data_IF_401020692281
#
_entry.id   IF_401020692281
#
_cell.length_a   1.000
_cell.length_b   1.000
_cell.length_c   1.000
_cell.angle_alpha   90.00
_cell.angle_beta   90.00
_cell.angle_gamma   90.00
#
_symmetry.space_group_name_H-M   'P 1'
#
loop_
_entity.id
_entity.type
_entity.pdbx_description
1 polymer ?
#
# COMPACT_ATOMS: atom_id res chain seq x y z
N UNK A 1 5.11 -31.56 13.04
CA UNK A 1 5.23 -30.11 11.89
C UNK A 1 4.16 -30.51 10.75
N UNK A 2 2.88 -29.90 11.15
CA UNK A 2 1.68 -30.22 9.83
C UNK A 2 2.13 -29.46 8.51
N UNK A 3 2.29 -30.52 7.45
CA UNK A 3 2.45 -30.54 6.04
C UNK A 3 1.89 -29.41 5.55
N UNK A 4 2.16 -28.41 5.33
CA UNK A 4 1.90 -27.29 4.20
C UNK A 4 0.80 -27.07 3.61
N UNK A 5 0.06 -26.58 4.09
CA UNK A 5 -1.78 -26.81 3.32
C UNK A 5 -1.39 -26.26 2.11
N UNK A 6 -1.83 -26.93 0.72
CA UNK A 6 -1.66 -26.35 -0.60
C UNK A 6 -2.91 -24.94 -0.80
N UNK A 7 -2.12 -24.18 -1.78
CA UNK A 7 -3.39 -22.93 -2.13
C UNK A 7 -4.96 -23.83 -2.23
N UNK A 8 -5.61 -23.30 -1.72
CA UNK A 8 -7.28 -23.78 -1.93
C UNK A 8 -7.41 -22.93 -3.63
N UNK A 9 -8.52 -23.35 -4.26
CA UNK A 9 -9.02 -22.46 -5.22
C UNK A 9 -9.61 -21.76 -4.58
N UNK A 10 -10.28 -21.30 -3.38
CA UNK A 10 -10.90 -20.30 -3.04
C UNK A 10 -9.86 -18.97 -2.31
N UNK A 11 -8.93 -19.82 -1.98
CA UNK A 11 -7.74 -18.67 -1.40
C UNK A 11 -6.77 -18.30 -2.57
N UNK A 12 -7.16 -18.23 -3.34
CA UNK A 12 -6.31 -18.27 -5.06
C UNK A 12 -7.19 -17.17 -5.42
N UNK A 13 -8.26 -17.30 -5.24
CA UNK A 13 -9.73 -15.98 -6.34
C UNK A 13 -9.43 -15.45 -4.56
N UNK A 14 -9.29 -15.40 -3.67
CA UNK A 14 -8.91 -14.21 -2.81
C UNK A 14 -7.99 -13.62 -3.08
N UNK A 15 -6.38 -14.27 -3.25
CA UNK A 15 -5.73 -13.37 -3.43
C UNK A 15 -5.41 -12.49 -4.74
N UNK A 16 -6.23 -13.08 -5.85
CA UNK A 16 -6.56 -12.68 -6.74
C UNK A 16 -7.63 -11.04 -6.87
N UNK A 17 -8.34 -11.67 -6.15
CA UNK A 17 -9.36 -10.22 -5.65
C UNK A 17 -8.72 -9.29 -5.16
N UNK A 18 -7.38 -9.64 -4.07
CA UNK A 18 -6.79 -8.27 -3.16
C UNK A 18 -5.75 -7.73 -4.65
N UNK A 19 -5.25 -8.56 -5.38
CA UNK A 19 -4.57 -8.52 -6.60
C UNK A 19 -5.01 -6.87 -7.45
N UNK A 20 -5.89 -7.60 -8.11
CA UNK A 20 -6.82 -6.48 -8.60
C UNK A 20 -7.33 -5.34 -7.75
N UNK A 21 -7.47 -5.32 -6.62
CA UNK A 21 -8.42 -4.52 -6.26
C UNK A 21 -7.32 -3.83 -5.71
N UNK A 22 -5.59 -3.71 -5.49
CA UNK A 22 -4.88 -2.96 -4.63
C UNK A 22 -4.47 -2.44 -6.02
N UNK A 23 -4.63 -3.04 -7.24
CA UNK A 23 -3.89 -2.88 -8.64
C UNK A 23 -4.79 -1.42 -9.30
N UNK A 24 -5.90 -1.91 -9.54
CA UNK A 24 -7.22 -0.93 -9.63
C UNK A 24 -7.21 0.94 -8.56
N UNK A 25 -6.63 0.07 -7.18
CA UNK A 25 -6.51 1.52 -6.20
C UNK A 25 -5.70 3.12 -6.75
N UNK A 26 -4.97 3.18 -7.36
CA UNK A 26 -4.33 3.68 -7.44
C UNK A 26 -4.58 4.42 -8.87
N UNK A 27 -5.41 3.83 -9.34
CA UNK A 27 -6.69 4.99 -10.47
C UNK A 27 -7.52 5.03 -9.67
N UNK A 28 -8.42 4.98 -8.81
CA UNK A 28 -9.58 5.22 -8.29
C UNK A 28 -9.19 6.39 -7.30
N UNK A 29 -7.68 6.51 -6.83
CA UNK A 29 -7.50 7.56 -5.90
C UNK A 29 -7.33 8.81 -6.91
N UNK A 30 -6.84 8.62 -8.12
CA UNK A 30 -6.24 9.46 -9.18
C UNK A 30 -7.77 10.62 -9.61
N UNK A 31 -8.60 9.81 -9.97
CA UNK A 31 -9.88 9.71 -10.27
C UNK A 31 -10.78 10.77 -8.94
N UNK A 32 -10.65 9.91 -7.55
CA UNK A 32 -11.18 11.01 -6.39
C UNK A 32 -10.37 11.95 -6.46
N UNK A 33 -8.82 12.43 -6.75
CA UNK A 33 -8.33 13.36 -6.45
C UNK A 33 -8.58 14.53 -7.70
N UNK A 34 -9.61 14.33 -8.09
CA UNK A 34 -10.08 15.11 -9.63
C UNK A 34 -11.09 16.17 -8.57
N UNK A 35 -11.75 15.57 -8.07
CA UNK A 35 -12.76 16.70 -7.48
C UNK A 35 -12.40 16.56 -5.96
N UNK A 36 -11.79 15.80 -5.15
CA UNK A 36 -11.10 15.92 -3.98
C UNK A 36 -9.69 16.26 -3.65
N UNK A 37 -9.27 17.19 -2.62
CA UNK A 37 -8.42 17.57 -2.28
C UNK A 37 -7.91 16.01 -1.58
N UNK A 38 -6.02 15.74 -1.81
CA UNK A 38 -5.34 14.66 -1.24
C UNK A 38 -5.84 14.54 0.39
N UNK A 39 -6.00 15.25 1.17
CA UNK A 39 -6.16 15.39 2.58
C UNK A 39 -7.81 15.04 2.73
N UNK A 40 -8.42 15.69 1.87
CA UNK A 40 -10.22 15.72 2.06
C UNK A 40 -10.20 14.10 1.64
N UNK A 41 -9.77 13.70 0.54
CA UNK A 41 -10.31 12.54 0.18
C UNK A 41 -9.53 11.28 1.46
N UNK A 42 -8.38 11.42 1.63
CA UNK A 42 -7.79 10.78 2.76
C UNK A 42 -9.00 10.56 4.29
N UNK A 43 -9.62 12.09 4.32
CA UNK A 43 -10.84 12.04 5.83
C UNK A 43 -11.40 11.46 5.17
N UNK A 44 -12.59 11.25 3.79
CA UNK A 44 -13.68 10.56 4.02
C UNK A 44 -13.80 9.23 3.85
N UNK A 45 -12.51 8.81 2.98
CA UNK A 45 -11.87 7.44 3.12
C UNK A 45 -11.86 6.69 4.72
N UNK A 46 -11.29 7.02 5.34
CA UNK A 46 -10.87 6.59 6.80
C UNK A 46 -12.18 6.43 7.53
N UNK A 47 -12.83 8.24 7.46
CA UNK A 47 -14.31 8.23 7.92
C UNK A 47 -15.26 7.01 7.43
N UNK A 48 -15.44 6.65 6.06
CA UNK A 48 -16.20 5.80 5.31
C UNK A 48 -15.57 4.32 6.20
N UNK A 49 -14.30 3.93 6.26
CA UNK A 49 -13.97 2.99 6.20
C UNK A 49 -14.21 2.53 8.07
N UNK A 50 -14.12 3.28 8.94
CA UNK A 50 -14.04 3.14 10.53
C UNK A 50 -15.64 3.31 11.28
N UNK A 51 -15.78 4.92 10.81
CA UNK A 51 -17.15 5.41 11.42
C UNK A 51 -18.53 4.56 11.42
N UNK A 52 -18.99 3.94 10.50
CA UNK A 52 -20.15 3.30 10.39
C UNK A 52 -19.90 2.00 11.56
N UNK A 53 -18.95 1.83 11.48
CA UNK A 53 -18.28 -0.17 12.09
C UNK A 53 -17.98 0.23 13.63
N UNK A 54 -17.91 1.22 13.58
CA UNK A 54 -17.11 1.39 15.58
C UNK A 54 -18.34 1.27 16.86
N UNK A 55 -19.95 1.43 16.28
CA UNK A 55 -20.77 0.54 17.22
C UNK A 55 -20.98 -1.05 17.67
N UNK A 56 -20.75 -1.60 16.32
CA UNK A 56 -20.94 -2.75 15.91
C UNK A 56 -19.21 -3.85 16.08
N UNK A 57 -18.66 -3.15 15.78
CA UNK A 57 -17.00 -4.08 15.61
C UNK A 57 -16.03 -3.53 17.09
N UNK A 58 -15.96 -4.50 18.00
CA UNK A 58 -15.45 -4.19 19.52
C UNK A 58 -13.86 -4.13 18.88
N UNK A 59 -13.76 -3.36 20.06
CA UNK A 59 -12.19 -2.56 20.55
C UNK A 59 -10.96 -3.88 20.12
N UNK A 60 -9.99 -4.11 19.35
CA UNK A 60 -8.80 -4.90 19.36
C UNK A 60 -8.15 -4.75 20.89
N UNK A 61 -8.48 -6.15 21.37
CA UNK A 61 -7.42 -6.57 22.76
C UNK A 61 -5.53 -6.53 22.49
N UNK A 62 -5.85 -5.22 22.54
CA UNK A 62 -4.07 -4.69 22.09
C UNK A 62 -3.96 -3.80 22.42
N UNK A 63 -2.70 -2.96 23.03
CA UNK A 63 -2.54 -1.72 23.56
C UNK A 63 -2.77 -0.70 22.53
N UNK A 64 -3.26 0.34 22.89
CA UNK A 64 -3.76 1.27 21.96
C UNK A 64 -2.53 2.12 21.44
N UNK A 65 -1.18 2.49 21.48
CA UNK A 65 0.24 2.20 20.99
C UNK A 65 -0.08 1.59 19.69
N UNK A 66 -0.42 0.06 19.28
CA UNK A 66 -0.10 -0.40 17.97
C UNK A 66 -0.90 0.33 17.04
N UNK A 67 -2.39 0.74 17.63
CA UNK A 67 -3.68 1.18 16.66
C UNK A 67 -3.25 2.61 16.38
N UNK A 68 -2.74 3.24 17.23
CA UNK A 68 -2.40 4.89 16.73
C UNK A 68 -1.10 4.69 15.72
N UNK A 69 -0.14 4.13 16.47
CA UNK A 69 1.25 3.96 15.32
C UNK A 69 1.10 3.30 14.05
N UNK A 70 0.10 2.62 14.17
CA UNK A 70 -0.10 2.12 12.63
C UNK A 70 -1.46 2.83 11.90
N UNK A 71 -2.37 3.27 12.71
CA UNK A 71 -3.03 4.28 12.00
C UNK A 71 -2.48 5.27 11.60
N UNK A 72 -1.39 6.09 12.34
CA UNK A 72 -0.91 7.19 11.99
C UNK A 72 0.43 6.55 10.80
N UNK A 73 1.03 6.02 10.83
CA UNK A 73 2.31 5.42 9.86
C UNK A 73 1.36 4.95 8.40
N UNK A 74 0.34 3.76 8.55
CA UNK A 74 -0.15 3.88 7.13
C UNK A 74 -1.29 4.64 6.52
N UNK A 75 -2.30 5.25 8.09
CA UNK A 75 -3.28 5.74 7.45
C UNK A 75 -2.94 7.47 7.21
N UNK A 76 -2.27 8.18 7.94
CA UNK A 76 -1.41 9.78 8.01
C UNK A 76 -0.41 9.39 6.67
N UNK A 77 0.63 8.78 6.97
CA UNK A 77 1.63 9.01 6.60
C UNK A 77 1.56 7.97 4.99
N UNK A 78 1.50 6.77 4.76
CA UNK A 78 1.45 6.56 3.40
C UNK A 78 0.74 6.95 2.78
N UNK A 79 -0.69 7.02 3.19
CA UNK A 79 -1.79 7.53 2.18
C UNK A 79 -1.26 9.27 1.61
N UNK A 80 -1.16 9.77 3.19
CA UNK A 80 -1.05 11.53 2.94
C UNK A 80 0.05 11.66 1.90
N UNK A 81 1.28 10.95 1.91
CA UNK A 81 2.48 11.06 1.10
C UNK A 81 1.95 10.65 -0.37
N UNK A 82 1.47 9.10 0.01
CA UNK A 82 1.05 9.17 -1.61
C UNK A 82 -0.03 10.04 -2.30
N UNK A 83 -1.21 10.15 -1.74
CA UNK A 83 -1.85 11.36 -2.46
C UNK A 83 -1.32 13.01 -3.09
N UNK A 84 -0.79 12.97 -1.86
CA UNK A 84 -0.03 14.64 -2.51
C UNK A 84 0.76 14.02 -3.77
N UNK A 85 1.55 12.97 -2.90
CA UNK A 85 2.53 12.23 -4.48
C UNK A 85 1.57 12.66 -6.07
N UNK A 86 0.61 11.84 -5.89
CA UNK A 86 -0.10 11.31 -6.73
C UNK A 86 -0.94 13.20 -7.82
N UNK A 87 -1.26 13.85 -6.92
CA UNK A 87 -1.58 15.40 -6.80
C UNK A 87 -0.53 16.20 -7.65
N UNK A 88 0.97 16.20 -6.78
CA UNK A 88 2.16 16.89 -7.55
C UNK A 88 2.77 16.19 -8.79
N UNK A 89 2.15 15.05 -9.76
CA UNK A 89 2.28 14.68 -10.47
C UNK A 89 2.65 13.27 -10.88
N UNK A 90 2.61 12.46 -9.72
CA UNK A 90 2.98 11.11 -9.78
C UNK A 90 2.11 10.46 -10.57
N UNK A 91 2.26 9.40 -11.57
CA UNK A 91 1.69 8.86 -12.32
C UNK A 91 1.05 7.50 -11.70
N UNK A 92 0.05 7.57 -11.54
CA UNK A 92 -1.07 6.41 -11.08
C UNK A 92 -0.21 4.77 -11.27
N UNK A 93 0.18 4.44 -12.45
CA UNK A 93 0.86 3.18 -13.02
C UNK A 93 2.27 3.25 -12.16
N UNK A 94 3.05 4.46 -12.31
CA UNK A 94 4.71 4.31 -11.44
C UNK A 94 4.37 4.56 -9.79
N UNK A 95 3.23 4.92 -9.70
CA UNK A 95 2.58 4.86 -8.05
C UNK A 95 2.93 3.40 -7.70
N UNK A 96 2.16 2.86 -8.24
CA UNK A 96 1.81 1.34 -7.93
C UNK A 96 3.63 0.48 -7.69
N UNK A 97 4.42 0.59 -8.97
CA UNK A 97 5.53 -0.20 -9.17
C UNK A 97 6.57 0.74 -7.78
N UNK A 98 6.78 1.57 -7.63
CA UNK A 98 7.43 2.46 -6.80
C UNK A 98 6.66 1.81 -5.06
N UNK A 99 5.59 1.73 -5.06
CA UNK A 99 4.66 1.10 -3.47
C UNK A 99 5.67 0.17 -3.21
N UNK A 100 5.96 -0.99 -4.21
CA UNK A 100 6.49 -2.16 -3.94
C UNK A 100 8.10 -2.06 -3.41
N UNK A 101 8.53 -1.02 -3.16
CA UNK A 101 9.67 -0.63 -2.24
C UNK A 101 9.75 -0.64 -0.95
N UNK A 102 8.33 -0.30 -0.17
CA UNK A 102 8.01 -0.94 0.90
C UNK A 102 8.31 -2.26 1.54
N UNK A 103 8.61 -3.17 0.65
CA UNK A 103 9.32 -4.52 0.99
C UNK A 103 10.84 -4.41 1.62
N UNK A 104 10.98 -3.66 0.98
CA UNK A 104 13.04 -3.47 1.61
C UNK A 104 13.25 -2.74 2.14
N UNK A 105 12.24 -1.40 2.59
CA UNK A 105 12.34 -0.94 3.36
C UNK A 105 11.58 -1.50 4.57
N UNK A 106 10.62 -2.59 4.83
CA UNK A 106 10.28 -3.58 5.90
C UNK A 106 11.25 -4.63 6.08
N UNK A 107 12.20 -4.99 5.36
CA UNK A 107 13.78 -5.60 5.19
C UNK A 107 14.97 -5.18 6.55
N UNK A 108 14.65 -4.12 5.44
CA UNK A 108 15.95 -3.02 6.25
C UNK A 108 15.67 -2.77 7.73
N UNK A 109 14.39 -2.12 7.90
CA UNK A 109 14.07 -1.81 9.33
C UNK A 109 13.48 -2.72 10.04
N UNK A 110 13.44 -3.94 9.90
CA UNK A 110 13.17 -5.71 10.44
C UNK A 110 14.79 -5.64 11.29
N UNK A 111 15.83 -5.70 10.54
CA UNK A 111 16.67 -6.48 11.12
C UNK A 111 17.13 -5.70 12.41
N UNK A 112 17.00 -4.17 12.45
CA UNK A 112 17.23 -3.60 13.90
C UNK A 112 16.03 -3.58 14.91
N UNK A 113 14.67 -3.53 14.43
CA UNK A 113 13.91 -3.91 15.34
C UNK A 113 12.95 -4.99 15.98
N UNK A 114 13.81 -6.25 15.08
CA UNK A 114 13.11 -7.25 15.30
C UNK A 114 14.32 -8.29 15.19
N UNK A 115 15.59 -7.79 14.91
CA UNK A 115 16.50 -8.88 14.76
C UNK A 115 16.78 -9.58 13.63
N UNK A 116 15.42 -9.29 12.83
CA UNK A 116 15.39 -10.34 11.49
C UNK A 116 16.33 -9.64 10.63
N UNK A 117 17.40 -10.58 10.14
CA UNK A 117 19.12 -10.17 9.60
C UNK A 117 18.62 -10.65 8.19
N UNK A 118 18.92 -9.64 7.31
CA UNK A 118 18.63 -9.93 6.23
C UNK A 118 19.45 -11.40 5.43
N UNK A 119 19.09 -12.40 4.40
CA UNK A 119 19.27 -13.19 3.95
C UNK A 119 20.62 -12.42 2.67
N UNK A 120 21.68 -13.32 2.09
CA UNK A 120 22.59 -12.68 1.09
C UNK A 120 22.41 -12.59 -0.24
N UNK A 121 21.14 -13.48 -0.43
CA UNK A 121 20.52 -12.85 -1.73
C UNK A 121 19.53 -11.40 -1.39
N UNK A 122 19.03 -11.79 -0.72
CA UNK A 122 17.98 -10.06 -0.28
C UNK A 122 19.15 -8.95 -0.57
N UNK A 123 20.19 -8.83 -0.18
CA UNK A 123 21.06 -7.93 -1.02
C UNK A 123 20.98 -7.46 -2.61
N UNK A 124 21.35 -8.88 -3.04
CA UNK A 124 21.20 -8.86 -4.43
C UNK A 124 19.34 -8.26 -5.16
N UNK A 125 18.99 -8.59 -4.40
CA UNK A 125 17.88 -7.87 -4.99
C UNK A 125 17.32 -6.74 -4.39
N UNK A 126 17.97 -6.28 -3.26
CA UNK A 126 18.10 -4.48 -2.88
C UNK A 126 18.79 -3.90 -3.79
N UNK A 127 19.67 -4.35 -4.34
CA UNK A 127 20.81 -3.65 -5.16
C UNK A 127 19.91 -3.33 -6.57
N UNK A 128 19.75 -4.50 -7.19
CA UNK A 128 18.94 -4.52 -8.49
C UNK A 128 17.48 -3.42 -8.41
N UNK A 129 16.83 -3.56 -7.05
CA UNK A 129 15.47 -2.81 -7.01
C UNK A 129 16.00 -0.94 -6.60
N UNK A 130 17.15 -1.04 -6.17
CA UNK A 130 17.89 0.65 -5.65
C UNK A 130 18.06 1.35 -7.14
N UNK A 131 18.96 -0.17 -8.00
CA UNK A 131 19.50 0.62 -9.90
C UNK A 131 18.00 1.12 -9.99
N UNK A 132 17.03 0.59 -10.36
CA UNK A 132 15.49 0.47 -10.90
C UNK A 132 14.93 1.92 -10.43
N UNK A 133 14.42 1.83 -8.81
CA UNK A 133 14.56 3.19 -8.97
C UNK A 133 15.21 4.38 -8.97
N UNK A 134 16.65 4.51 -9.19
CA UNK A 134 17.14 5.60 -9.71
C UNK A 134 16.77 5.44 -11.01
N UNK A 135 17.03 4.41 -11.92
CA UNK A 135 16.43 4.66 -13.38
C UNK A 135 14.92 5.28 -13.28
N UNK A 136 13.71 4.80 -12.67
CA UNK A 136 12.51 5.86 -12.89
C UNK A 136 13.01 7.31 -12.25
N UNK A 137 13.53 7.26 -10.95
CA UNK A 137 13.65 8.66 -10.74
C UNK A 137 14.44 9.67 -11.73
N UNK A 138 15.35 9.18 -12.60
CA UNK A 138 16.01 10.29 -13.28
C UNK A 138 15.64 10.23 -14.40
N UNK A 139 14.46 9.37 -14.71
CA UNK A 139 12.71 9.18 -16.24
C UNK A 139 11.69 10.56 -16.14
N UNK A 140 12.28 11.21 -14.52
CA UNK A 140 11.36 11.94 -14.22
C UNK A 140 11.08 13.48 -15.04
N UNK A 141 9.69 14.15 -15.61
CA UNK A 141 9.55 15.13 -16.36
C UNK A 141 8.75 16.27 -15.80
N UNK A 142 8.63 17.36 -16.52
CA UNK A 142 7.67 18.07 -15.62
C UNK A 142 6.64 18.46 -16.92
N UNK A 143 6.32 17.64 -17.83
CA UNK A 143 5.01 17.72 -18.69
C UNK A 143 3.81 17.67 -18.20
N UNK A 144 2.53 17.48 -19.15
CA UNK A 144 1.52 17.01 -18.75
C UNK A 144 1.18 14.98 -18.48
N UNK A 145 1.07 14.67 -17.46
CA UNK A 145 0.86 13.49 -17.41
C UNK A 145 2.35 12.77 -16.88
N UNK A 146 3.18 13.37 -16.97
CA UNK A 146 4.69 13.03 -16.83
C UNK A 146 4.95 12.62 -15.33
N UNK A 147 6.27 11.67 -14.73
CA UNK A 147 6.13 11.90 -13.63
C UNK A 147 7.08 12.76 -13.25
N UNK A 148 6.70 12.94 -11.95
CA UNK A 148 7.40 14.27 -10.92
C UNK A 148 8.11 13.73 -10.49
N UNK A 149 9.59 14.59 -10.20
CA UNK A 149 10.46 13.91 -8.83
C UNK A 149 10.00 14.23 -7.61
N UNK A 150 8.83 15.59 -7.35
CA UNK A 150 8.19 15.47 -6.08
C UNK A 150 7.31 14.47 -6.17
N UNK A 151 6.41 14.02 -6.88
CA UNK A 151 5.80 13.03 -6.77
C UNK A 151 6.38 11.81 -6.51
N UNK A 152 7.57 11.47 -7.32
CA UNK A 152 8.27 10.27 -6.65
C UNK A 152 8.83 10.28 -5.21
N UNK A 153 9.14 11.25 -4.88
CA UNK A 153 9.97 11.17 -3.59
C UNK A 153 8.69 11.52 -2.58
N UNK A 154 7.45 11.62 -2.46
CA UNK A 154 6.73 11.60 -1.84
C UNK A 154 5.86 9.99 -1.87
N UNK A 155 6.54 9.59 -2.99
CA UNK A 155 5.22 7.82 -3.25
C UNK A 155 6.92 7.15 -2.85
N UNK A 156 7.97 7.42 -2.93
CA UNK A 156 8.83 6.89 -1.98
C UNK A 156 8.79 6.90 -0.38
N UNK A 157 8.45 8.50 0.23
CA UNK A 157 8.11 8.50 1.66
C UNK A 157 6.59 7.69 2.04
N UNK A 158 5.57 7.54 0.92
CA UNK A 158 4.75 6.58 0.95
C UNK A 158 5.09 5.04 1.46
N UNK A 159 5.97 4.21 0.90
CA UNK A 159 6.21 3.07 0.67
C UNK A 159 6.86 2.75 1.96
N UNK A 160 7.99 4.03 2.52
CA UNK A 160 8.58 3.76 3.57
C UNK A 160 7.67 3.83 4.86
N UNK A 161 6.75 5.26 5.02
CA UNK A 161 5.68 4.72 5.92
C UNK A 161 5.09 3.19 5.78
N UNK A 162 4.59 2.68 5.03
CA UNK A 162 3.83 1.61 4.63
C UNK A 162 4.82 0.35 5.24
N UNK A 163 5.99 0.40 5.00
CA UNK A 163 7.00 -0.66 5.76
C UNK A 163 6.77 -0.56 7.57
N UNK A 164 6.74 1.03 7.92
CA UNK A 164 6.83 1.25 9.31
C UNK A 164 5.39 0.62 9.85
N UNK A 165 4.54 0.70 9.20
CA UNK A 165 3.04 0.03 9.39
C UNK A 165 3.07 -1.32 9.39
N UNK A 166 3.72 -1.47 8.73
CA UNK A 166 3.55 -3.40 8.19
C UNK A 166 4.69 -3.95 10.02
N UNK A 167 5.45 -3.18 9.99
CA UNK A 167 6.35 -3.25 10.96
C UNK A 167 5.73 -3.34 12.65
N UNK A 168 5.37 -2.46 13.09
CA UNK A 168 3.72 -2.08 13.84
C UNK A 168 2.91 -3.00 13.99
N UNK A 169 2.64 -3.57 12.91
CA UNK A 169 0.97 -4.91 13.10
C UNK A 169 2.03 -6.03 13.13
N UNK A 170 3.05 -6.19 13.00
CA UNK A 170 4.18 -7.46 13.20
C UNK A 170 4.18 -7.03 14.72
N UNK A 171 4.95 -6.25 15.43
CA UNK A 171 4.55 -6.17 16.75
C UNK A 171 4.05 -5.94 17.61
N UNK A 172 2.31 -5.71 16.97
CA UNK A 172 1.11 -5.88 17.62
C UNK A 172 1.09 -7.38 17.90
N UNK A 173 1.12 -8.51 16.62
CA UNK A 173 0.85 -9.83 16.30
C UNK A 173 1.86 -10.33 17.95
N UNK A 174 2.90 -10.05 17.94
CA UNK A 174 4.04 -10.31 19.04
C UNK A 174 3.51 -9.98 20.49
N UNK A 175 2.64 -8.66 20.34
CA UNK A 175 2.12 -8.33 21.72
C UNK A 175 1.04 -9.03 22.16
N UNK A 176 0.02 -10.05 21.02
CA UNK A 176 -1.25 -10.35 21.64
C UNK A 176 -1.85 -10.97 20.12
N UNK A 177 -2.77 -11.85 20.33
CA UNK A 177 -3.50 -12.07 19.30
C UNK A 177 -4.78 -11.10 19.12
N UNK A 178 -5.10 -10.49 17.54
CA UNK A 178 -6.29 -9.86 17.42
C UNK A 178 -7.04 -10.45 16.12
N UNK A 179 -7.59 -9.72 15.84
CA UNK A 179 -8.71 -9.97 14.93
C UNK A 179 -9.05 -8.92 13.46
N UNK A 180 -7.85 -9.28 12.86
CA UNK A 180 -7.24 -8.58 11.41
C UNK A 180 -8.63 -7.19 11.29
N UNK A 181 -10.02 -7.62 10.80
CA UNK A 181 -10.91 -6.44 10.79
C UNK A 181 -10.90 -5.58 11.87
N UNK A 182 -11.11 -5.58 13.08
CA UNK A 182 -11.33 -4.82 14.28
C UNK A 182 -10.10 -4.13 14.07
N UNK A 183 -8.25 -4.67 14.04
CA UNK A 183 -8.02 -3.54 14.69
C UNK A 183 -7.22 -2.96 13.05
N UNK A 184 -8.07 -3.15 12.11
CA UNK A 184 -7.84 -2.28 10.89
C UNK A 184 -8.82 -0.94 10.98
N UNK A 185 -10.36 -1.67 11.33
CA UNK A 185 -11.13 -0.64 11.69
C UNK A 185 -10.76 0.69 12.16
N UNK A 186 -10.45 0.06 13.78
CA UNK A 186 -9.97 0.89 14.92
C UNK A 186 -8.99 2.00 14.38
N UNK A 187 -7.86 1.37 13.64
CA UNK A 187 -6.88 2.12 13.10
C UNK A 187 -7.03 2.95 12.13
N UNK A 188 -8.22 2.66 11.41
CA UNK A 188 -8.52 3.95 10.25
C UNK A 188 -8.97 5.09 11.12
N UNK A 189 -9.70 5.62 12.17
CA UNK A 189 -10.08 6.52 13.29
C UNK A 189 -9.12 7.81 13.09
N UNK A 190 -8.41 6.80 13.57
CA UNK A 190 -6.65 7.69 13.77
C UNK A 190 -6.36 9.14 13.11
N UNK A 191 -6.59 8.40 11.60
CA UNK A 191 -5.87 9.55 10.43
C UNK A 191 -7.39 10.52 10.22
N UNK A 192 -8.19 10.36 10.90
CA UNK A 192 -9.63 11.26 10.63
C UNK A 192 -9.10 12.69 10.84
N UNK A 193 -9.03 12.91 12.36
CA UNK A 193 -8.70 14.23 13.08
C UNK A 193 -7.48 14.84 11.90
N UNK A 194 -6.46 14.34 11.99
CA UNK A 194 -5.18 14.94 10.93
C UNK A 194 -5.43 14.96 10.12
N UNK A 195 -6.12 14.28 9.15
CA UNK A 195 -6.89 14.41 7.37
C UNK A 195 -7.67 15.62 7.29
N UNK A 196 -8.53 15.83 8.55
CA UNK A 196 -9.81 16.95 8.46
C UNK A 196 -8.34 18.07 8.81
N UNK A 197 -7.54 17.86 9.41
CA UNK A 197 -6.99 19.65 10.06
C UNK A 197 -5.95 19.93 8.93
N UNK A 198 -5.67 19.04 7.93
CA UNK A 198 -4.32 19.28 7.34
C UNK A 198 -5.16 19.77 5.85
N UNK A 199 -6.49 18.83 5.97
CA UNK A 199 -7.66 19.70 4.59
C UNK A 199 -8.11 21.11 4.87
N UNK A 200 -8.18 21.29 6.47
CA UNK A 200 -8.84 22.65 6.53
C UNK A 200 -7.52 23.65 6.72
N UNK A 201 -5.98 23.31 7.01
CA UNK A 201 -5.34 23.69 7.23
C UNK A 201 -4.72 24.30 5.86
N UNK A 202 -4.24 23.69 4.65
CA UNK A 202 -4.33 23.87 3.32
C UNK A 202 -4.95 24.41 1.92
N UNK A 203 -6.51 24.10 2.53
CA UNK A 203 -7.44 24.16 1.60
C UNK A 203 -8.03 25.22 1.70
N UNK A 204 -8.14 25.43 3.16
CA UNK A 204 -9.52 26.36 3.99
C UNK A 204 -10.63 25.83 4.07
N UNK A 205 -11.37 26.48 5.04
CA UNK A 205 -12.98 26.17 4.88
C UNK A 205 -13.55 26.00 4.30
N UNK A 206 -13.11 27.33 3.54
CA UNK A 206 -14.71 27.28 2.96
C UNK A 206 -14.38 26.37 1.19
N UNK A 207 -13.07 26.18 0.88
CA UNK A 207 -13.07 25.36 -0.17
C UNK A 207 -13.09 23.64 0.13
N UNK A 208 -12.93 23.16 1.08
CA UNK A 208 -13.26 22.32 2.10
C UNK A 208 -14.62 22.28 1.45
N UNK A 209 -15.61 23.10 2.29
CA UNK A 209 -16.91 22.99 2.15
C UNK A 209 -17.45 22.95 0.79
N UNK A 210 -16.73 23.52 -0.28
CA UNK A 210 -17.30 24.04 -1.59
C UNK A 210 -17.15 22.37 -2.10
N UNK A 211 -15.89 21.67 -2.12
CA UNK A 211 -15.69 20.66 -2.41
C UNK A 211 -16.45 18.77 -1.96
N UNK A 212 -17.15 19.42 -0.66
CA UNK A 212 -17.90 18.61 -0.10
C UNK A 212 -19.50 18.99 -0.58
N UNK A 213 -19.72 20.32 -1.16
CA UNK A 213 -21.32 20.25 -2.15
C UNK A 213 -20.79 19.73 -3.46
N UNK A 214 -19.73 19.65 -3.95
CA UNK A 214 -19.62 19.41 -5.41
C UNK A 214 -19.29 18.20 -5.47
N UNK A 215 -19.42 17.47 -4.50
CA UNK A 215 -18.97 15.93 -4.49
C UNK A 215 -19.92 14.95 -5.55
N UNK A 216 -19.31 14.84 -7.02
CA UNK A 216 -20.13 13.82 -7.55
C UNK A 216 -20.28 12.44 -7.39
N UNK A 217 -20.55 11.91 -8.01
CA UNK A 217 -21.17 10.10 -8.46
C UNK A 217 -19.67 9.58 -8.18
N UNK A 218 -18.45 10.29 -8.88
CA UNK A 218 -17.18 9.94 -9.37
C UNK A 218 -16.13 9.89 -7.98
N UNK A 219 -16.67 11.18 -7.56
CA UNK A 219 -15.91 11.40 -5.91
C UNK A 219 -16.51 10.02 -4.98
N UNK A 220 -17.85 10.00 -4.87
CA UNK A 220 -18.57 8.90 -3.72
C UNK A 220 -17.75 7.68 -4.50
N UNK A 221 -18.08 7.40 -5.27
CA UNK A 221 -17.97 6.02 -6.02
C UNK A 221 -16.04 5.75 -5.19
N UNK A 222 -15.25 6.78 -5.05
CA UNK A 222 -13.92 6.40 -5.12
C UNK A 222 -13.88 6.08 -3.87
N UNK A 223 -14.37 7.23 -3.23
CA UNK A 223 -14.50 7.04 -1.54
C UNK A 223 -14.87 6.06 -1.00
N UNK A 224 -16.43 5.02 -1.65
CA UNK A 224 -16.67 3.96 -1.46
C UNK A 224 -15.80 2.76 -1.86
N UNK A 225 -14.95 2.70 -3.13
CA UNK A 225 -13.92 2.16 -3.46
C UNK A 225 -12.79 1.86 -2.39
N UNK A 226 -12.45 3.15 -2.10
CA UNK A 226 -11.23 3.00 -1.11
C UNK A 226 -11.23 2.62 0.16
N UNK A 227 -12.37 2.68 0.40
CA UNK A 227 -13.15 3.16 1.93
C UNK A 227 -13.42 1.19 2.10
N UNK A 228 -14.15 0.40 1.31
CA UNK A 228 -14.70 -0.90 1.59
C UNK A 228 -14.00 -2.04 1.11
N UNK A 229 -13.71 -1.53 -0.40
CA UNK A 229 -13.16 -2.34 -1.33
C UNK A 229 -11.18 -2.39 -1.02
N UNK A 230 -10.87 -1.35 -0.96
CA UNK A 230 -9.41 -0.79 -0.82
C UNK A 230 -8.59 -1.20 0.61
N UNK A 231 -8.96 -0.75 1.11
CA UNK A 231 -9.19 -0.55 2.67
C UNK A 231 -10.11 -1.72 3.59
N UNK A 232 -11.19 -2.09 3.39
CA UNK A 232 -11.53 -3.03 4.38
C UNK A 232 -11.52 -4.69 3.99
N UNK A 233 -11.91 -4.43 2.57
CA UNK A 233 -12.04 -6.02 2.05
C UNK A 233 -10.72 -6.61 1.63
N UNK A 234 -9.60 -5.96 1.56
CA UNK A 234 -8.72 -6.00 0.53
C UNK A 234 -7.34 -6.79 1.52
N UNK A 235 -7.20 -5.54 2.46
CA UNK A 235 -6.63 -6.09 3.84
C UNK A 235 -7.40 -7.30 5.03
N UNK A 236 -8.65 -7.08 4.99
CA UNK A 236 -9.08 -8.41 6.09
C UNK A 236 -8.17 -9.65 5.01
N UNK A 237 -9.04 -9.57 3.45
CA UNK A 237 -8.69 -11.27 2.97
C UNK A 237 -6.89 -11.24 3.47
N UNK A 238 -6.29 -10.24 2.68
CA UNK A 238 -4.72 -10.48 2.57
C UNK A 238 -4.22 -10.98 3.93
N UNK A 239 -4.69 -9.88 5.33
CA UNK A 239 -4.07 -10.86 6.28
C UNK A 239 -4.46 -11.81 6.58
N UNK A 240 -6.23 -12.49 6.35
CA UNK A 240 -6.58 -13.77 6.64
C UNK A 240 -5.59 -15.22 5.59
N UNK A 241 -5.04 -14.54 4.78
CA UNK A 241 -4.12 -15.51 3.57
C UNK A 241 -2.88 -15.35 4.64
N UNK A 242 -2.66 -14.54 5.16
CA UNK A 242 -1.12 -14.53 5.60
C UNK A 242 -1.18 -15.20 6.86
N UNK A 243 -2.36 -15.28 7.66
CA UNK A 243 -2.80 -16.27 8.52
C UNK A 243 -3.17 -17.54 8.61
N UNK A 244 -3.14 -18.01 7.08
CA UNK A 244 -3.80 -19.50 6.85
C UNK A 244 -2.90 -20.20 6.13
N UNK A 245 -1.72 -19.51 5.69
CA UNK A 245 -0.82 -20.27 4.69
C UNK A 245 0.80 -19.06 5.26
N UNK A 246 1.52 -19.87 4.86
CA UNK A 246 2.80 -19.19 4.83
C UNK A 246 2.68 -17.91 3.81
N UNK A 247 3.85 -17.21 4.76
CA UNK A 247 3.43 -15.90 3.73
C UNK A 247 4.34 -15.82 2.44
N UNK A 248 5.66 -16.65 2.54
CA UNK A 248 6.75 -16.84 1.11
C UNK A 248 5.54 -17.12 -0.01
N UNK A 249 4.35 -18.17 0.27
CA UNK A 249 3.00 -18.66 -0.94
C UNK A 249 2.43 -17.67 -0.77
N UNK A 250 1.74 -16.90 -0.40
CA UNK A 250 0.88 -15.05 -0.55
C UNK A 250 1.38 -14.32 -0.82
N UNK A 251 2.89 -13.94 -0.25
CA UNK A 251 3.32 -12.78 -0.96
C UNK A 251 4.23 -12.78 -2.17
N UNK A 252 3.85 -13.71 -3.29
CA UNK A 252 4.38 -13.48 -5.08
C UNK A 252 3.15 -13.16 -5.20
N UNK A 253 1.60 -13.38 -4.96
CA UNK A 253 0.46 -13.14 -5.90
C UNK A 253 0.61 -11.19 -5.47
N UNK A 254 1.10 -10.36 -4.50
CA UNK A 254 0.88 -8.80 -4.92
C UNK A 254 2.37 -8.79 -5.48
N UNK A 255 3.31 -9.09 -6.61
CA UNK A 255 4.06 -8.86 -7.29
C UNK A 255 3.20 -8.63 -9.00
N UNK A 256 1.76 -8.93 -8.80
CA UNK A 256 0.95 -9.11 -9.59
C UNK A 256 0.44 -7.61 -9.32
N UNK A 257 0.04 -7.09 -7.90
CA UNK A 257 -0.59 -5.74 -7.88
C UNK A 257 0.18 -4.72 -8.92
N UNK A 258 1.46 -4.12 -9.11
CA UNK A 258 2.16 -3.20 -9.93
C UNK A 258 1.68 -3.56 -11.70
N UNK A 259 1.65 -4.88 -11.61
CA UNK A 259 1.16 -4.98 -13.46
C UNK A 259 -0.39 -4.96 -13.51
N UNK A 260 -1.19 -5.18 -12.10
CA UNK A 260 -2.57 -4.49 -12.48
C UNK A 260 -2.52 -3.13 -12.92
N UNK A 261 -1.78 -2.19 -11.62
CA UNK A 261 -1.88 -0.91 -11.77
C UNK A 261 -1.33 -0.41 -12.87
N UNK A 262 0.04 -0.88 -13.84
CA UNK A 262 0.24 -0.17 -14.68
C UNK A 262 -0.92 -0.38 -15.92
N UNK A 263 -1.63 -1.71 -16.01
CA UNK A 263 -2.59 -1.53 -17.04
C UNK A 263 -3.89 -1.07 -16.91
N UNK A 264 -3.99 -1.21 -15.32
CA UNK A 264 -5.11 -0.01 -15.57
C UNK A 264 -4.79 1.46 -15.33
N UNK A 265 -4.01 2.20 -15.43
CA UNK A 265 -3.05 3.70 -15.45
C UNK A 265 -2.92 3.62 -17.48
N UNK A 266 -3.09 2.48 -17.89
CA UNK A 266 -3.14 2.79 -19.18
C UNK A 266 -4.02 2.89 -19.74
N UNK A 267 -4.87 1.94 -19.53
CA UNK A 267 -6.48 1.88 -20.07
C UNK A 267 -7.28 2.96 -19.11
N UNK A 268 -7.72 3.06 -18.25
CA UNK A 268 -8.31 3.85 -17.72
C UNK A 268 -8.29 5.51 -17.77
N UNK A 269 -6.66 5.73 -17.98
CA UNK A 269 -6.15 7.01 -17.58
C UNK A 269 -5.12 7.18 -18.76
N UNK A 270 -5.43 6.56 -19.83
CA UNK A 270 -4.44 7.01 -20.83
C UNK A 270 -2.58 6.86 -20.58
N UNK A 271 -2.42 6.80 -19.51
CA UNK A 271 -1.04 6.78 -18.55
C UNK A 271 0.25 6.46 -19.24
N UNK A 272 1.12 6.36 -20.18
CA UNK A 272 2.15 5.70 -20.81
C UNK A 272 3.79 5.90 -20.02
N UNK A 273 3.97 5.18 -19.31
CA UNK A 273 5.26 5.10 -18.64
C UNK A 273 6.76 5.73 -19.64
N UNK A 274 7.80 6.50 -19.69
CA UNK A 274 8.70 6.39 -20.54
C UNK A 274 9.47 5.07 -20.84
N UNK A 275 10.16 4.92 -21.80
CA UNK A 275 11.01 3.83 -21.87
C UNK A 275 11.40 3.31 -20.54
N UNK A 276 12.14 4.49 -20.09
CA UNK A 276 13.63 4.48 -19.24
C UNK A 276 12.45 4.32 -17.84
N UNK A 277 11.12 4.79 -17.36
CA UNK A 277 10.60 4.07 -16.36
C UNK A 277 10.34 2.57 -16.48
N UNK A 278 10.19 2.06 -17.64
CA UNK A 278 9.45 0.65 -17.68
C UNK A 278 10.90 -0.24 -17.40
N UNK A 279 11.72 -0.07 -18.12
CA UNK A 279 13.61 -0.62 -17.66
C UNK A 279 13.67 -0.33 -15.61
N UNK A 280 13.22 1.13 -15.50
CA UNK A 280 13.71 0.76 -13.87
C UNK A 280 12.63 -0.52 -13.39
N UNK A 281 11.34 -0.03 -13.63
CA UNK A 281 10.23 -0.61 -13.06
C UNK A 281 10.70 -2.26 -13.49
N UNK A 282 10.83 -2.79 -14.11
CA UNK A 282 11.12 -4.02 -14.44
C UNK A 282 12.05 -4.55 -13.95
N UNK A 283 13.43 -3.60 -13.45
CA UNK A 283 14.54 -4.24 -12.35
C UNK A 283 13.96 -4.04 -10.97
N UNK A 284 13.03 -3.07 -10.91
CA UNK A 284 12.38 -3.29 -9.50
C UNK A 284 11.73 -4.07 -8.96
N UNK A 285 10.74 -4.74 -10.39
CA UNK A 285 9.84 -6.10 -10.22
C UNK A 285 10.99 -7.70 -9.74
N UNK A 286 12.21 -7.40 -10.93
CA UNK A 286 13.24 -8.39 -11.08
C UNK A 286 13.69 -8.37 -9.60
N UNK A 287 14.38 -7.27 -8.57
CA UNK A 287 14.99 -7.36 -7.72
C UNK A 287 13.60 -8.03 -6.28
N UNK A 288 12.52 -7.54 -6.26
CA UNK A 288 11.35 -8.22 -5.82
C UNK A 288 11.67 -9.66 -5.86
N UNK A 289 11.53 -10.08 -7.18
CA UNK A 289 11.09 -11.59 -7.19
C UNK A 289 12.65 -12.32 -6.77
N UNK A 290 13.73 -12.06 -6.79
CA UNK A 290 14.89 -12.16 -6.16
C UNK A 290 14.45 -12.34 -4.48
N UNK A 291 14.22 -11.40 -4.20
CA UNK A 291 13.88 -11.40 -2.30
C UNK A 291 13.08 -12.69 -2.33
N UNK A 292 11.55 -12.93 -2.81
CA UNK A 292 10.71 -13.28 -2.37
C UNK A 292 11.09 -15.24 -2.79
N UNK A 293 11.44 -15.02 -3.94
CA UNK A 293 11.92 -16.61 -4.82
C UNK A 293 13.02 -17.14 -4.26
N UNK A 294 13.88 -16.28 -3.32
CA UNK A 294 15.25 -16.78 -2.99
C UNK A 294 14.95 -17.24 -1.59
N UNK A 295 13.95 -17.21 -0.92
CA UNK A 295 13.95 -17.71 0.23
C UNK A 295 13.05 -18.80 -0.26
N UNK A 296 12.41 -19.14 -0.95
CA UNK A 296 11.69 -20.48 -1.63
C UNK A 296 13.08 -22.08 -2.11
N UNK A 297 13.62 -20.95 -2.77
CA UNK A 297 15.05 -22.32 -3.52
C UNK A 297 15.71 -22.99 -2.12
N UNK A 298 16.21 -21.45 -0.99
CA UNK A 298 16.94 -22.07 -0.18
C UNK A 298 16.25 -22.88 0.85
N UNK A 299 14.70 -22.49 1.78
CA UNK A 299 14.17 -23.39 2.33
C UNK A 299 14.31 -24.91 1.77
N UNK A 300 14.31 -25.03 0.48
CA UNK A 300 14.06 -26.12 -0.53
C UNK A 300 15.79 -26.88 0.05
N UNK A 301 16.66 -26.18 -0.53
CA UNK A 301 17.93 -26.84 -0.61
C UNK A 301 18.16 -26.94 1.00
N UNK A 302 18.06 -26.38 2.17
CA UNK A 302 18.03 -26.61 3.69
C UNK A 302 17.13 -28.20 4.14
N UNK A 303 16.16 -28.50 3.30
CA UNK A 303 15.31 -30.01 3.45
C UNK A 303 15.90 -30.71 2.99
N UNK A 304 16.88 -30.91 2.12
CA UNK A 304 17.24 -31.42 1.11
C UNK A 304 19.11 -32.39 1.60
N UNK A 305 19.81 -31.82 2.75
CA UNK A 305 20.52 -31.68 3.39
C UNK A 305 20.30 -32.21 4.36
#
# INVERSE_FOLDING_TARGET
MNAPVALSRGDLLRALAVVVIWGLNFVVMKLGLQGLSPMLLGALRFTAASLPFLLVVPRPALPWRFVVGYGLAQGLGQFGFLFLGLQLGMTAGMASVVMQTQAFFTLLLAAPLLGERAKPWQWGGLLLAFGGLMTIGLAHGEGPGQMTLAGFVLTLGAAFMWAVSNLVARRAAQAGAYAPFPFIVWSCVVPIGPFFALALWSDGSAAVWAQLQSLNGTGLLAVAYLAFLATLLAYTLWTQLLQRHAAGRVTPFSLLVPVVGLWAAYAFLGETPAPLQWAGAAAVLCGLVVNQVGGLWWARRATAS
#
